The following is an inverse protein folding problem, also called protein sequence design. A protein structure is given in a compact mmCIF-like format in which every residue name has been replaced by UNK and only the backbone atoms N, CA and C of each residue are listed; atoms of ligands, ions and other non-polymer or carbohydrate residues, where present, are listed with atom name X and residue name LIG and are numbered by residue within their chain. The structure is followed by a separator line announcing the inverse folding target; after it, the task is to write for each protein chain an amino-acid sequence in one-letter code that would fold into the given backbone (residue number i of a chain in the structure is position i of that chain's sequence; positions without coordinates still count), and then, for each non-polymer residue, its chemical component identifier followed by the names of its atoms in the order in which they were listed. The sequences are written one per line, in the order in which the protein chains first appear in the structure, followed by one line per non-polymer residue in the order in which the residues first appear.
data_IF_777007975556
#
_entry.id   IF_777007975556
#
_cell.length_a   1.000
_cell.length_b   1.000
_cell.length_c   1.000
_cell.angle_alpha   90.00
_cell.angle_beta   90.00
_cell.angle_gamma   90.00
#
_symmetry.space_group_name_H-M   'P 1'
#
loop_
_entity.id
_entity.type
_entity.pdbx_description
1 polymer ?
#
# COMPACT_ATOMS: atom_id res chain seq x y z
N UNK A 1 4.83 2.06 16.49
CA UNK A 1 5.76 1.73 15.55
C UNK A 1 4.93 2.03 14.26
N UNK A 2 5.45 2.06 12.94
CA UNK A 2 5.40 2.17 11.74
C UNK A 2 4.23 1.30 11.07
N UNK A 3 3.48 1.36 10.26
CA UNK A 3 3.23 0.06 9.71
C UNK A 3 2.87 0.23 8.19
N UNK A 4 3.19 -0.30 7.30
CA UNK A 4 2.87 -0.50 6.09
C UNK A 4 1.91 -0.71 5.13
N UNK A 5 0.96 -0.48 4.73
CA UNK A 5 -0.26 -1.02 4.00
C UNK A 5 0.07 -0.73 2.71
N UNK A 6 -0.45 -1.96 1.88
CA UNK A 6 -0.37 -2.11 0.61
C UNK A 6 -1.41 -2.44 -0.13
N UNK A 7 -2.08 -1.73 -0.80
CA UNK A 7 -2.69 -1.55 -1.69
C UNK A 7 -3.24 -2.45 -2.94
N UNK A 8 -4.15 -3.41 -2.97
CA UNK A 8 -4.20 -4.72 -4.07
C UNK A 8 -5.51 -4.33 -5.22
N UNK A 9 -5.45 -4.56 -5.91
CA UNK A 9 -6.40 -4.97 -7.41
C UNK A 9 -6.32 -4.17 -8.42
N UNK A 10 -7.07 -3.99 -8.96
CA UNK A 10 -7.42 -4.28 -10.74
C UNK A 10 -7.35 -3.00 -11.31
N UNK A 11 -6.79 -2.28 -12.27
CA UNK A 11 -6.65 -1.10 -12.65
C UNK A 11 -8.43 -0.55 -12.56
N UNK A 12 -8.56 0.65 -12.54
CA UNK A 12 -9.92 1.02 -12.26
C UNK A 12 -10.71 0.98 -10.93
N UNK A 13 -10.22 -0.24 -10.55
CA UNK A 13 -10.96 -0.66 -9.09
C UNK A 13 -11.30 0.64 -7.85
N UNK A 14 -10.75 1.72 -8.28
CA UNK A 14 -10.60 2.82 -6.45
C UNK A 14 -9.86 2.60 -5.84
N UNK A 15 -8.76 2.11 -5.92
CA UNK A 15 -7.64 1.62 -4.80
C UNK A 15 -6.95 3.15 -4.65
N UNK A 16 -6.49 3.80 -5.65
CA UNK A 16 -5.88 5.31 -5.59
C UNK A 16 -6.78 6.41 -4.65
N UNK A 17 -8.42 6.24 -4.69
CA UNK A 17 -9.09 7.31 -3.96
C UNK A 17 -9.03 6.30 -2.92
N UNK A 18 -9.52 4.93 -2.36
CA UNK A 18 -9.19 4.36 -1.02
C UNK A 18 -7.69 5.00 -0.22
N UNK A 19 -6.38 4.80 -0.93
CA UNK A 19 -5.34 5.16 -0.78
C UNK A 19 -5.08 6.40 -0.13
N UNK A 20 -5.70 7.22 -0.69
CA UNK A 20 -5.70 9.03 -0.60
C UNK A 20 -6.48 9.21 1.01
N UNK A 21 -8.01 8.39 0.66
CA UNK A 21 -8.80 8.48 1.94
C UNK A 21 -7.80 8.09 2.97
N UNK A 22 -7.27 6.76 3.49
CA UNK A 22 -6.37 6.42 4.11
C UNK A 22 -5.46 7.23 4.63
N UNK A 23 -4.51 7.65 3.69
CA UNK A 23 -3.35 8.62 4.13
C UNK A 23 -4.03 9.98 4.50
N UNK A 24 -5.04 10.79 4.29
CA UNK A 24 -5.69 12.06 5.21
C UNK A 24 -6.08 11.23 6.16
N UNK A 25 -6.84 10.45 6.24
CA UNK A 25 -7.29 9.99 7.64
C UNK A 25 -6.09 9.24 8.64
N UNK A 26 -5.00 8.70 8.42
CA UNK A 26 -3.93 8.25 8.97
C UNK A 26 -2.80 9.54 9.42
N UNK A 27 -2.77 10.99 8.45
CA UNK A 27 -1.81 11.48 8.30
C UNK A 27 -0.59 10.87 8.12
N UNK A 28 -0.36 9.98 7.21
CA UNK A 28 0.41 9.32 6.59
C UNK A 28 0.81 8.93 5.20
N UNK A 29 2.19 9.34 4.38
CA UNK A 29 2.36 9.51 3.08
C UNK A 29 1.83 8.36 2.17
N UNK A 30 1.51 8.87 0.80
CA UNK A 30 1.10 7.71 0.03
C UNK A 30 2.31 6.88 -0.97
N UNK A 31 3.09 6.22 -1.38
CA UNK A 31 3.92 6.02 -2.40
C UNK A 31 2.96 5.21 -3.61
N UNK A 32 2.94 6.05 -4.39
CA UNK A 32 2.15 5.37 -5.74
C UNK A 32 2.93 5.42 -6.89
N UNK A 33 3.41 4.05 -7.20
CA UNK A 33 4.33 3.77 -8.49
C UNK A 33 3.90 4.28 -10.12
N UNK A 34 2.33 4.73 -10.25
CA UNK A 34 2.16 5.20 -11.09
C UNK A 34 2.56 6.92 -11.20
N UNK A 35 2.55 7.44 -10.48
CA UNK A 35 3.17 9.39 -9.65
C UNK A 35 4.77 9.21 -10.48
N UNK A 36 5.21 7.75 -9.85
CA UNK A 36 7.00 7.48 -10.15
C UNK A 36 6.87 7.59 -11.74
N UNK A 37 6.10 6.48 -12.44
CA UNK A 37 6.27 6.17 -13.45
C UNK A 37 6.04 7.47 -14.44
N UNK A 38 5.42 8.11 -14.14
CA UNK A 38 4.65 9.06 -15.15
C UNK A 38 6.33 10.04 -15.13
N UNK A 39 6.65 10.36 -14.16
CA UNK A 39 7.74 11.36 -14.05
C UNK A 39 8.93 10.82 -15.13
N UNK A 40 8.52 9.52 -15.48
CA UNK A 40 9.53 9.10 -16.42
C UNK A 40 9.30 9.19 -17.62
N UNK A 41 7.84 9.47 -17.92
CA UNK A 41 7.58 10.00 -19.59
C UNK A 41 8.13 10.87 -20.23
N UNK A 42 8.97 11.69 -19.74
CA UNK A 42 9.57 12.83 -20.67
C UNK A 42 10.90 12.32 -20.92
N UNK A 43 11.32 10.87 -20.64
CA UNK A 43 12.84 10.37 -20.66
C UNK A 43 12.12 8.88 -21.67
N UNK A 44 10.79 8.36 -21.44
CA UNK A 44 10.92 7.17 -22.59
C UNK A 44 10.52 7.42 -23.52
N UNK A 45 10.30 8.76 -24.09
CA UNK A 45 10.53 9.24 -25.55
C UNK A 45 11.37 9.66 -26.77
N UNK A 46 12.85 9.75 -25.82
CA UNK A 46 14.24 10.30 -25.74
C UNK A 46 15.03 9.13 -26.44
N UNK A 47 14.35 8.37 -26.93
CA UNK A 47 15.53 6.66 -27.11
C UNK A 47 15.73 5.71 -26.22
N UNK A 48 15.19 5.57 -25.15
CA UNK A 48 15.34 5.00 -24.25
C UNK A 48 14.40 3.85 -24.15
N UNK A 49 13.88 3.40 -25.27
CA UNK A 49 12.63 2.25 -25.30
C UNK A 49 13.10 0.92 -24.87
N UNK A 50 14.49 0.46 -24.29
CA UNK A 50 15.04 -0.84 -23.93
C UNK A 50 15.11 -0.61 -22.84
N UNK A 51 14.99 0.75 -21.74
CA UNK A 51 14.76 0.64 -20.90
C UNK A 51 13.58 0.00 -19.79
N UNK A 52 13.83 -1.03 -18.95
CA UNK A 52 12.09 -1.21 -18.11
C UNK A 52 11.58 -0.08 -17.33
N UNK A 53 11.33 0.59 -17.25
CA UNK A 53 10.71 2.18 -17.23
C UNK A 53 9.70 1.81 -15.54
N UNK A 54 8.83 0.22 -16.00
CA UNK A 54 7.73 0.05 -15.06
C UNK A 54 8.73 -0.79 -13.88
N UNK A 55 10.02 -1.35 -14.43
CA UNK A 55 10.37 -2.17 -13.59
C UNK A 55 11.37 -1.27 -12.53
N UNK A 56 11.93 -0.28 -13.29
CA UNK A 56 12.84 0.91 -12.57
C UNK A 56 11.60 1.77 -11.71
N UNK A 57 10.78 2.11 -11.90
CA UNK A 57 9.36 2.40 -11.41
C UNK A 57 9.28 1.66 -9.67
N UNK A 58 8.96 0.71 -10.14
CA UNK A 58 8.91 -0.44 -8.30
C UNK A 58 10.26 -0.47 -7.71
N UNK A 59 11.86 -0.08 -8.26
CA UNK A 59 12.89 -0.12 -7.99
C UNK A 59 12.81 1.12 -7.10
N UNK A 60 12.55 2.36 -7.24
CA UNK A 60 12.44 3.58 -6.48
C UNK A 60 11.44 3.79 -5.57
N UNK A 61 10.07 3.20 -6.03
CA UNK A 61 9.06 3.11 -5.13
C UNK A 61 9.54 2.18 -3.55
N UNK A 62 10.37 1.11 -3.90
CA UNK A 62 10.77 0.13 -3.09
C UNK A 62 11.97 1.10 -1.47
N UNK A 63 12.83 1.91 -2.76
CA UNK A 63 13.98 2.57 -1.65
C UNK A 63 12.99 3.99 -1.37
N UNK A 64 11.64 4.24 -1.59
CA UNK A 64 11.09 5.27 -0.48
C UNK A 64 10.69 4.41 0.42
N UNK A 65 10.00 3.33 0.30
CA UNK A 65 9.27 2.98 1.30
C UNK A 65 10.10 2.94 1.93
N UNK A 66 11.52 2.20 1.98
CA UNK A 66 12.37 1.41 2.59
C UNK A 66 13.23 2.68 3.33
N UNK A 67 13.40 3.60 3.11
CA UNK A 67 13.78 5.48 3.92
C UNK A 67 12.65 5.67 4.93
N UNK A 68 11.19 5.31 3.93
CA UNK A 68 10.46 5.91 5.20
C UNK A 68 9.92 5.04 6.16
N UNK A 69 10.14 3.58 6.26
CA UNK A 69 10.27 2.64 7.13
C UNK A 69 11.35 2.70 8.18
N UNK A 70 12.43 3.09 8.22
CA UNK A 70 13.50 2.96 8.98
C UNK A 70 13.81 4.24 9.32
N UNK A 71 13.17 5.66 9.37
CA UNK A 71 12.70 6.59 9.31
C UNK A 71 11.63 6.60 10.86
N UNK A 72 11.04 5.54 10.57
CA UNK A 72 9.46 5.12 12.17
C UNK A 72 8.42 6.31 11.22
N UNK A 73 8.09 6.06 9.86
CA UNK A 73 6.99 7.02 8.76
C UNK A 73 6.48 5.82 8.69
N UNK A 74 5.36 5.99 8.89
CA UNK A 74 4.40 4.77 8.01
C UNK A 74 4.12 4.87 6.40
N UNK A 75 3.29 3.76 6.14
CA UNK A 75 3.03 4.32 4.45
C UNK A 75 2.39 3.58 4.03
N UNK A 76 1.48 3.99 2.77
CA UNK A 76 0.80 3.46 2.28
C UNK A 76 1.42 3.42 0.61
N UNK A 77 1.27 2.30 0.36
CA UNK A 77 1.36 2.11 -1.21
C UNK A 77 0.41 1.73 -2.36
N UNK A 78 0.26 2.14 -3.42
CA UNK A 78 -0.55 2.04 -4.21
C UNK A 78 0.64 1.62 -5.26
N UNK A 79 -0.27 0.40 -5.60
CA UNK A 79 0.59 -0.11 -6.60
C UNK A 79 -0.27 -1.48 -7.08
N UNK A 80 -0.76 -1.87 -8.67
CA UNK A 80 -1.65 -3.06 -8.52
C UNK A 80 -0.95 -4.19 -8.10
N UNK A 81 -0.06 -4.43 -7.22
CA UNK A 81 0.75 -6.23 -7.05
C UNK A 81 0.42 -6.88 -7.74
N UNK A 82 0.70 -6.75 -9.08
CA UNK A 82 0.35 -8.05 -9.79
C UNK A 82 1.31 -9.41 -9.72
N UNK A 83 2.04 -9.09 -9.36
CA UNK A 83 2.99 -10.01 -8.66
C UNK A 83 3.47 -10.76 -7.53
N UNK A 84 3.63 -11.85 -7.14
CA UNK A 84 3.95 -12.44 -5.74
C UNK A 84 5.30 -11.93 -5.17
N UNK A 85 6.69 -11.53 -6.29
CA UNK A 85 7.74 -11.19 -6.18
C UNK A 85 7.78 -9.66 -5.19
N UNK A 86 6.57 -9.27 -6.05
CA UNK A 86 6.71 -7.26 -5.59
C UNK A 86 6.24 -7.22 -4.24
N UNK A 87 4.79 -8.60 -4.02
CA UNK A 87 4.55 -8.65 -2.78
C UNK A 87 5.62 -8.37 -1.35
N UNK A 88 5.95 -9.92 -1.90
CA UNK A 88 7.24 -10.62 -0.96
C UNK A 88 8.15 -9.02 -0.55
N UNK A 89 9.04 -8.42 -1.52
CA UNK A 89 9.63 -7.54 -1.41
C UNK A 89 9.67 -6.61 -0.65
N UNK A 90 8.00 -6.02 -0.47
CA UNK A 90 7.75 -4.85 0.60
C UNK A 90 7.61 -5.52 1.89
N UNK A 91 7.16 -6.75 1.81
CA UNK A 91 7.11 -7.57 3.41
C UNK A 91 8.43 -8.11 4.13
N UNK A 92 9.63 -8.43 2.94
CA UNK A 92 11.03 -8.51 3.36
C UNK A 92 11.37 -6.67 3.82
N UNK A 93 11.05 -5.18 3.40
CA UNK A 93 11.17 -3.95 3.66
C UNK A 93 10.85 -4.16 5.03
N UNK A 94 9.29 -4.29 5.05
CA UNK A 94 8.87 -4.26 6.83
C UNK A 94 9.46 -5.02 7.62
N UNK A 95 10.04 -6.09 6.87
CA UNK A 95 10.22 -7.42 8.64
C UNK A 95 11.95 -6.46 8.83
N UNK A 96 12.40 -6.09 8.22
CA UNK A 96 13.73 -5.20 7.75
C UNK A 96 13.45 -4.30 9.12
N UNK A 97 12.43 -3.45 8.54
CA UNK A 97 12.20 -2.02 9.93
C UNK A 97 11.11 -2.55 10.95
N UNK A 98 11.17 -4.07 10.74
CA UNK A 98 10.00 -4.41 12.15
C UNK A 98 8.94 -3.84 12.28
N UNK A 99 8.28 -3.39 11.21
CA UNK A 99 6.92 -2.96 11.51
C UNK A 99 5.97 -3.70 10.88
N UNK A 100 5.06 -4.06 11.00
CA UNK A 100 3.50 -4.72 10.90
C UNK A 100 3.49 -4.38 9.01
N UNK A 101 2.95 -5.19 8.02
CA UNK A 101 2.36 -5.05 7.11
C UNK A 101 0.73 -5.67 6.62
N UNK A 102 -0.24 -4.80 6.70
CA UNK A 102 -1.51 -4.42 6.36
C UNK A 102 -2.01 -4.26 4.65
N UNK A 103 -2.25 -5.93 3.59
CA UNK A 103 -2.46 -5.86 2.68
C UNK A 103 -4.06 -5.49 2.42
N UNK A 104 -4.78 -4.22 1.75
CA UNK A 104 -5.88 -4.08 1.77
C UNK A 104 -6.22 -4.41 -0.03
N UNK A 105 -7.28 -5.08 -0.12
CA UNK A 105 -8.21 -5.54 -1.55
C UNK A 105 -9.28 -4.78 -2.03
N UNK A 106 -9.24 -3.82 -3.00
CA UNK A 106 -10.50 -3.31 -3.72
C UNK A 106 -10.88 -4.56 -4.80
N UNK A 107 -11.86 -4.81 -4.35
CA UNK A 107 -12.78 -5.64 -5.49
C UNK A 107 -13.58 -4.61 -6.43
N UNK A 108 -13.77 -5.20 -7.38
CA UNK A 108 -14.82 -4.74 -8.61
C UNK A 108 -15.97 -5.24 -8.07
N UNK A 109 -16.56 -4.92 -7.08
CA UNK A 109 -18.56 -5.28 -7.35
C UNK A 109 -18.84 -4.03 -6.81
N UNK A 110 -19.82 -3.59 -7.97
CA UNK A 110 -20.59 -2.46 -7.27
C UNK A 110 -20.99 -1.69 -6.52
N UNK A 111 -20.87 -2.74 -5.43
CA UNK A 111 -20.45 -2.58 -3.99
C UNK A 111 -19.65 -2.29 -3.40
N UNK A 112 -18.65 -1.59 -2.80
CA UNK A 112 -18.00 -1.53 -2.48
C UNK A 112 -17.08 -2.41 -1.22
N UNK A 113 -16.76 -3.90 -0.81
CA UNK A 113 -16.50 -4.50 -0.78
C UNK A 113 -14.77 -4.45 -0.23
N UNK A 114 -14.37 -4.63 1.23
CA UNK A 114 -12.99 -4.10 1.21
C UNK A 114 -13.00 -5.45 2.17
N UNK A 115 -11.69 -6.14 1.36
CA UNK A 115 -11.24 -7.05 2.42
C UNK A 115 -9.62 -7.04 2.91
N UNK A 116 -9.36 -6.89 3.74
CA UNK A 116 -7.94 -6.76 4.75
C UNK A 116 -7.46 -8.18 5.16
N UNK A 117 -6.03 -8.52 4.40
CA UNK A 117 -5.17 -9.57 5.11
C UNK A 117 -4.53 -8.80 6.27
N UNK A 118 -4.47 -9.40 7.56
CA UNK A 118 -2.76 -8.93 8.00
C UNK A 118 -1.83 -9.96 8.03
N UNK A 119 -0.53 -9.67 7.78
CA UNK A 119 -0.21 -10.71 8.01
C UNK A 119 0.84 -10.53 8.99
N UNK A 120 1.12 -10.96 10.27
CA UNK A 120 1.57 -10.68 11.28
C UNK A 120 2.71 -11.30 11.10
N UNK A 121 3.94 -10.79 11.29
CA UNK A 121 5.33 -11.48 11.09
C UNK A 121 5.17 -12.74 12.24
N UNK A 122 5.99 -14.09 11.28
CA UNK A 122 5.88 -15.10 11.93
C UNK A 122 4.15 -15.80 11.96
N UNK A 123 4.10 -16.57 10.78
CA UNK A 123 3.64 -17.94 10.80
C UNK A 123 1.73 -18.42 10.82
N UNK A 124 1.02 -17.09 11.30
CA UNK A 124 -0.54 -16.98 11.16
C UNK A 124 -0.99 -16.52 10.31
N UNK A 125 -1.78 -16.60 8.89
CA UNK A 125 -2.32 -16.34 8.30
C UNK A 125 -4.06 -16.02 8.61
N UNK A 126 -3.93 -14.60 9.83
CA UNK A 126 -5.56 -14.37 10.39
C UNK A 126 -6.59 -13.94 9.23
N UNK A 127 -7.13 -14.35 8.39
CA UNK A 127 -7.87 -13.78 7.90
C UNK A 127 -9.00 -13.03 8.47
N UNK A 128 -8.80 -12.21 8.10
CA UNK A 128 -9.94 -10.66 9.01
C UNK A 128 -11.39 -11.02 8.18
N UNK A 129 -12.42 -10.74 8.95
CA UNK A 129 -13.64 -11.18 8.35
C UNK A 129 -13.45 -9.61 7.49
N UNK A 130 -14.59 -10.08 6.29
CA UNK A 130 -14.68 -9.25 5.09
C UNK A 130 -15.55 -8.25 5.85
N UNK A 131 -14.84 -7.13 6.21
CA UNK A 131 -15.96 -5.71 7.18
C UNK A 131 -16.63 -4.92 5.54
N UNK A 132 -17.26 -4.83 5.14
CA UNK A 132 -18.18 -4.13 4.56
C UNK A 132 -18.64 -2.22 4.99
N UNK A 133 -16.94 -1.70 4.57
CA UNK A 133 -16.96 -0.48 5.23
C UNK A 133 -18.19 0.22 4.17
N UNK A 134 -19.20 0.73 4.93
CA UNK A 134 -19.99 1.88 5.10
C UNK A 134 -18.96 3.13 5.44
N UNK A 135 -19.40 4.37 4.47
CA UNK A 135 -18.19 5.76 4.32
C UNK A 135 -18.56 6.46 5.99
N UNK A 136 -19.31 5.34 6.88
CA UNK A 136 -19.56 6.00 8.34
C UNK A 136 -18.29 5.66 9.57
N UNK A 137 -17.54 4.60 8.48
CA UNK A 137 -16.95 3.82 9.54
C UNK A 137 -15.53 4.16 9.03
N UNK A 138 -15.35 5.08 7.87
CA UNK A 138 -13.78 5.81 8.13
C UNK A 138 -13.73 6.84 8.94
N UNK A 139 -14.74 7.33 9.31
CA UNK A 139 -14.63 8.58 10.73
C UNK A 139 -14.55 7.84 11.96
N UNK A 140 -15.21 6.90 12.04
CA UNK A 140 -14.75 5.85 13.50
C UNK A 140 -13.65 5.34 13.58
N UNK A 141 -12.80 5.01 12.46
CA UNK A 141 -11.32 4.29 12.39
C UNK A 141 -10.46 5.27 12.58
N UNK A 142 -10.56 6.25 12.78
CA UNK A 142 -9.61 7.55 13.41
C UNK A 142 -10.05 7.77 15.10
N UNK A 143 -10.84 6.93 15.70
CA UNK A 143 -11.00 6.68 17.25
C UNK A 143 -10.49 5.41 17.66
N UNK A 144 -10.64 4.28 16.52
CA UNK A 144 -10.16 3.16 17.27
C UNK A 144 -9.06 2.62 17.28
N UNK A 145 -7.84 3.58 16.71
CA UNK A 145 -6.58 2.98 16.82
C UNK A 145 -5.64 3.94 18.05
N UNK A 146 -6.51 4.71 18.82
CA UNK A 146 -6.29 5.49 20.12
C UNK A 146 -6.03 4.44 21.67
N UNK A 147 -6.36 3.22 21.78
CA UNK A 147 -6.15 2.49 22.78
C UNK A 147 -5.85 0.83 22.28
N UNK A 148 -4.74 0.79 22.86
CA UNK A 148 -3.88 -0.43 23.58
C UNK A 148 -3.02 0.51 24.30
N UNK A 149 -3.13 0.41 25.95
CA UNK A 149 -2.25 1.00 26.77
C UNK A 149 -2.57 0.49 28.26
N UNK A 150 -2.37 -0.42 28.83
CA UNK A 150 -2.42 -1.09 29.86
C UNK A 150 -2.94 -2.59 29.70
#
# INVERSE_FOLDING_TARGET
MPSLILMKGHPGSGKSTLASSISQALGIPICDKDDIRDCFQPYVMKENADIDWNGLSYQVLLQIVKRQLSNGISAVVDTPLARVSLYQTFEEAAEQAQTNVTSLRVGSNCKTSFQGIMAAGSGALMAAPAYLASWSWIRLAGCILSKTSC
#
